data_IF_117608068736
#
_entry.id   IF_117608068736
#
_cell.length_a   1.000
_cell.length_b   1.000
_cell.length_c   1.000
_cell.angle_alpha   90.00
_cell.angle_beta   90.00
_cell.angle_gamma   90.00
#
_symmetry.space_group_name_H-M   'P 1'
#
loop_
_entity.id
_entity.type
_entity.pdbx_description
1 polymer ?
#
# COMPACT_ATOMS: atom_id res chain seq x y z
N UNK A 1 13.90 -4.53 -2.95
CA UNK A 1 13.32 -4.09 -1.20
C UNK A 1 13.93 -3.06 -0.59
N UNK A 2 15.47 -2.49 -0.17
CA UNK A 2 16.12 -1.85 0.43
C UNK A 2 15.69 -0.47 -0.32
N UNK A 3 16.07 -0.30 -1.71
CA UNK A 3 15.82 1.11 -2.36
C UNK A 3 13.89 1.44 -2.07
N UNK A 4 13.10 0.20 -2.18
CA UNK A 4 11.71 0.85 -1.51
C UNK A 4 11.24 1.36 -0.20
N UNK A 5 12.33 0.50 0.61
CA UNK A 5 12.34 1.25 2.00
C UNK A 5 12.76 2.32 2.09
N UNK A 6 13.77 2.75 1.92
CA UNK A 6 13.90 4.55 1.94
C UNK A 6 13.08 4.99 1.34
N UNK A 7 12.40 4.60 0.29
CA UNK A 7 11.15 5.45 -0.43
C UNK A 7 10.12 5.46 0.14
N UNK A 8 9.97 4.62 0.86
CA UNK A 8 8.65 4.37 2.01
C UNK A 8 8.55 5.31 3.38
N UNK A 9 9.81 5.38 3.87
CA UNK A 9 10.14 6.70 4.95
C UNK A 9 10.28 7.78 4.52
N UNK A 10 10.00 8.15 3.46
CA UNK A 10 9.76 9.30 3.13
C UNK A 10 8.82 9.42 2.59
N UNK A 11 7.56 8.57 2.41
CA UNK A 11 6.00 9.01 2.10
C UNK A 11 5.90 8.28 0.88
N UNK A 12 5.70 7.29 -0.42
CA UNK A 12 5.97 7.18 -1.54
C UNK A 12 5.43 6.03 -2.19
N UNK A 13 6.20 4.85 -1.50
CA UNK A 13 6.30 3.80 -2.79
C UNK A 13 5.27 3.00 -2.11
N UNK A 14 4.67 2.16 -3.10
CA UNK A 14 3.73 0.91 -3.09
C UNK A 14 4.53 -0.09 -2.91
N UNK A 15 4.94 -0.84 -1.76
CA UNK A 15 5.85 -1.67 -1.49
C UNK A 15 4.59 -2.84 -1.56
N UNK A 16 4.59 -3.11 -2.54
CA UNK A 16 3.56 -4.40 -2.41
C UNK A 16 2.19 -4.26 -1.76
N UNK A 17 1.67 -3.61 -2.42
CA UNK A 17 0.32 -3.80 -2.29
C UNK A 17 0.12 -2.91 -0.49
N UNK A 18 1.27 -2.43 -0.20
CA UNK A 18 1.02 -1.18 1.04
C UNK A 18 1.67 -0.24 0.97
N UNK A 19 1.07 1.07 1.47
CA UNK A 19 1.60 2.30 1.07
C UNK A 19 1.80 2.95 2.53
N UNK A 20 3.00 3.84 2.82
CA UNK A 20 3.35 4.07 4.35
C UNK A 20 2.56 5.28 4.37
N UNK A 21 1.41 5.74 4.80
CA UNK A 21 0.37 7.01 4.75
C UNK A 21 0.74 7.42 5.93
N UNK A 22 1.80 8.05 6.31
CA UNK A 22 2.15 9.24 7.23
C UNK A 22 2.38 10.57 6.16
N UNK A 23 2.06 11.55 7.36
CA UNK A 23 2.15 13.41 7.49
C UNK A 23 3.61 13.66 7.82
N UNK A 24 4.35 14.54 6.55
CA UNK A 24 5.77 14.74 6.92
C UNK A 24 6.21 15.43 8.20
N UNK A 25 4.76 16.24 8.61
CA UNK A 25 5.18 16.95 9.93
C UNK A 25 5.22 16.17 11.09
N UNK A 26 4.23 14.51 10.70
CA UNK A 26 4.25 13.85 11.99
C UNK A 26 5.73 13.21 12.59
N UNK A 27 6.23 13.09 11.22
CA UNK A 27 8.28 12.41 11.21
C UNK A 27 8.48 13.57 11.87
N UNK A 28 8.57 14.81 12.00
CA UNK A 28 9.42 16.10 12.92
C UNK A 28 9.20 15.25 14.61
N UNK A 29 8.36 15.05 14.55
CA UNK A 29 8.20 14.21 16.18
C UNK A 29 8.45 12.93 16.28
N UNK A 30 8.93 12.15 16.02
CA UNK A 30 10.27 11.09 16.02
C UNK A 30 11.42 11.90 16.32
N UNK A 31 12.06 12.84 15.48
CA UNK A 31 13.05 13.64 15.95
C UNK A 31 13.18 14.31 17.32
N UNK A 32 12.23 14.52 17.70
CA UNK A 32 12.00 14.84 18.68
C UNK A 32 12.08 14.08 20.15
N UNK A 33 10.97 12.95 19.76
CA UNK A 33 11.28 12.07 20.56
C UNK A 33 12.99 11.54 20.62
N UNK A 34 13.60 11.19 19.82
CA UNK A 34 14.97 10.66 19.62
C UNK A 34 15.98 11.76 20.12
N UNK A 35 15.56 13.12 20.56
CA UNK A 35 16.33 14.03 20.99
C UNK A 35 16.35 14.19 22.32
N UNK A 36 15.48 13.79 23.05
CA UNK A 36 15.40 13.12 24.58
C UNK A 36 15.74 11.67 24.81
N UNK A 37 17.21 11.26 25.79
CA UNK A 37 18.38 10.27 26.08
C UNK A 37 16.76 9.42 26.66
N UNK A 38 16.23 10.17 27.53
CA UNK A 38 15.59 8.59 28.94
C UNK A 38 14.25 9.05 28.49
N UNK A 39 13.50 9.49 27.71
CA UNK A 39 12.05 9.64 27.74
C UNK A 39 11.69 9.17 27.03
N UNK A 40 10.39 8.37 26.88
CA UNK A 40 9.63 7.55 25.94
C UNK A 40 10.17 6.43 25.15
N UNK A 41 11.14 5.80 26.06
CA UNK A 41 12.29 4.55 25.62
C UNK A 41 11.18 3.23 24.75
N UNK A 42 9.96 3.33 26.01
CA UNK A 42 9.06 2.20 25.02
C UNK A 42 8.87 2.12 23.65
N UNK A 43 8.13 3.73 23.00
CA UNK A 43 7.82 4.08 21.64
C UNK A 43 9.15 4.14 21.13
N UNK A 44 10.61 4.41 21.53
CA UNK A 44 11.71 4.26 20.23
C UNK A 44 12.03 2.87 20.53
N UNK A 45 11.92 1.94 21.90
CA UNK A 45 11.98 0.28 21.29
C UNK A 45 11.24 -0.03 19.93
N UNK A 46 9.80 0.27 20.26
CA UNK A 46 9.05 0.10 19.44
C UNK A 46 8.66 0.71 17.55
N UNK A 47 9.18 2.03 17.96
CA UNK A 47 9.95 2.35 16.72
C UNK A 47 10.98 1.77 15.92
N UNK A 48 12.16 1.51 16.32
CA UNK A 48 12.75 0.87 15.93
C UNK A 48 12.68 -0.80 15.33
N UNK A 49 11.67 -1.09 16.16
CA UNK A 49 11.45 -2.59 15.97
C UNK A 49 10.22 -3.14 14.58
N UNK A 50 9.74 -2.16 14.48
CA UNK A 50 8.84 -1.44 12.92
C UNK A 50 9.65 -1.33 12.11
N UNK A 51 11.07 -0.82 11.96
CA UNK A 51 12.02 -0.65 11.31
C UNK A 51 13.09 -1.80 10.92
N UNK A 52 13.15 -2.37 12.07
CA UNK A 52 13.59 -3.56 11.73
C UNK A 52 12.95 -4.62 11.17
N UNK A 53 11.59 -4.52 11.32
CA UNK A 53 10.60 -5.28 10.71
C UNK A 53 10.50 -5.24 8.68
N UNK A 54 11.08 -3.58 8.24
CA UNK A 54 10.48 -3.21 7.26
C UNK A 54 12.29 -3.88 6.25
N UNK A 55 13.40 -3.70 7.34
CA UNK A 55 14.31 -4.46 7.00
C UNK A 55 14.75 -5.35 6.74
N UNK A 56 13.84 -6.52 7.56
CA UNK A 56 14.17 -8.09 7.29
C UNK A 56 12.43 -8.57 6.79
N UNK A 57 12.87 -8.75 5.33
CA UNK A 57 11.83 -9.50 4.39
C UNK A 57 10.76 -10.57 5.26
N UNK A 58 11.51 -11.54 6.03
CA UNK A 58 11.24 -12.41 6.96
C UNK A 58 9.74 -12.13 7.56
N UNK A 59 9.87 -10.40 8.00
CA UNK A 59 8.77 -10.26 8.70
C UNK A 59 7.54 -10.10 8.13
N UNK A 60 7.79 -9.10 6.79
CA UNK A 60 6.82 -9.24 5.63
C UNK A 60 6.27 -10.41 5.29
N UNK A 61 6.83 -11.97 5.31
CA UNK A 61 6.31 -12.88 5.09
C UNK A 61 5.19 -13.31 6.46
N UNK A 62 5.78 -13.54 7.29
CA UNK A 62 5.11 -13.57 8.30
C UNK A 62 3.92 -12.67 8.62
N UNK A 63 3.88 -11.52 8.89
CA UNK A 63 2.76 -10.45 8.90
C UNK A 63 1.81 -10.61 7.81
N UNK A 64 2.49 -11.40 6.64
CA UNK A 64 1.50 -11.64 5.15
C UNK A 64 0.86 -13.39 5.53
N UNK A 65 0.83 -13.55 7.10
CA UNK A 65 -0.02 -15.26 6.97
C UNK A 65 1.24 -16.21 6.37
N UNK A 66 2.33 -15.96 6.17
CA UNK A 66 3.61 -17.17 5.65
C UNK A 66 3.44 -17.26 4.01
N UNK A 67 2.55 -16.53 3.24
CA UNK A 67 1.93 -16.50 1.86
C UNK A 67 3.42 -15.84 1.24
N UNK A 68 3.34 -14.82 0.82
CA UNK A 68 4.59 -14.26 -0.16
C UNK A 68 5.03 -13.08 1.10
N UNK A 69 6.40 -12.26 0.82
CA UNK A 69 7.16 -11.13 1.21
C UNK A 69 6.30 -9.83 0.87
N UNK A 70 4.97 -9.33 1.72
CA UNK A 70 4.41 -8.47 1.46
C UNK A 70 4.38 -7.46 2.89
N UNK A 71 4.63 -5.87 3.01
CA UNK A 71 4.40 -4.94 3.66
C UNK A 71 3.22 -4.45 3.97
N UNK A 72 2.27 -5.08 3.68
CA UNK A 72 0.52 -4.45 3.96
C UNK A 72 0.60 -4.02 5.51
N UNK A 73 1.69 -4.92 6.27
CA UNK A 73 1.37 -4.03 7.50
C UNK A 73 1.76 -3.13 7.91
N UNK A 74 2.23 -2.24 6.63
CA UNK A 74 2.87 -0.82 7.18
C UNK A 74 1.84 0.26 7.29
N UNK A 75 0.68 0.17 7.73
CA UNK A 75 -0.47 0.81 8.34
C UNK A 75 0.18 1.65 9.61
N UNK A 76 0.22 0.11 10.19
CA UNK A 76 0.74 0.50 11.44
C UNK A 76 2.14 0.72 11.77
N UNK A 77 3.02 0.89 10.87
CA UNK A 77 4.70 2.37 10.75
C UNK A 77 3.85 3.63 11.00
N UNK A 78 2.57 4.11 9.89
CA UNK A 78 2.25 5.16 9.97
C UNK A 78 1.70 5.32 11.25
N UNK A 79 0.21 4.52 11.61
CA UNK A 79 -0.13 4.89 12.96
C UNK A 79 1.12 5.06 14.38
N UNK A 80 2.14 4.34 14.30
CA UNK A 80 3.10 4.71 15.37
C UNK A 80 3.87 6.01 14.78
N UNK A 81 4.20 6.51 13.77
CA UNK A 81 4.43 7.79 13.69
C UNK A 81 3.46 9.12 14.38
N UNK A 82 2.25 8.93 13.59
CA UNK A 82 1.16 9.63 14.31
C UNK A 82 1.46 9.74 15.79
N UNK A 83 0.92 8.71 16.32
CA UNK A 83 1.55 8.18 17.92
C UNK A 83 2.42 8.88 18.45
N UNK A 84 3.64 8.76 17.67
CA UNK A 84 4.56 9.39 18.40
C UNK A 84 4.64 10.79 18.34
N UNK A 85 3.96 11.60 17.65
CA UNK A 85 4.06 12.94 17.17
C UNK A 85 2.99 13.50 18.27
N UNK A 86 2.18 12.69 18.65
CA UNK A 86 1.04 13.38 19.85
C UNK A 86 1.58 13.16 21.17
N UNK A 87 2.58 12.06 21.16
CA UNK A 87 3.47 11.61 22.79
C UNK A 87 4.33 13.05 22.89
N UNK A 88 4.92 13.19 21.47
CA UNK A 88 6.10 14.32 21.53
C UNK A 88 5.87 16.37 21.71
N UNK A 89 4.42 15.89 21.32
CA UNK A 89 3.76 17.24 21.47
C UNK A 89 4.31 17.96 22.49
N UNK A 90 3.86 16.94 23.64
CA UNK A 90 4.34 18.40 24.91
C UNK A 90 5.89 18.80 25.03
N UNK A 91 6.76 18.09 24.32
CA UNK A 91 8.63 18.31 24.46
C UNK A 91 8.97 19.15 23.61
N UNK A 92 7.65 19.14 22.89
CA UNK A 92 8.42 20.47 21.70
C UNK A 92 8.33 21.94 22.55
N UNK A 93 7.92 21.82 23.33
CA UNK A 93 7.76 23.67 24.02
C UNK A 93 8.80 23.35 25.20
N UNK A 94 9.64 22.53 25.15
CA UNK A 94 10.89 21.86 26.08
C UNK A 94 12.61 21.63 25.31
N UNK A 95 12.34 22.17 24.41
CA UNK A 95 13.67 21.75 24.14
C UNK A 95 14.95 22.20 24.15
N UNK A 96 15.58 22.05 24.89
CA UNK A 96 17.04 22.73 25.23
C UNK A 96 18.47 22.65 23.68
N UNK A 97 19.07 23.80 23.88
CA UNK A 97 19.90 23.68 23.07
C UNK A 97 20.53 22.86 22.01
N UNK A 98 20.97 22.16 23.59
CA UNK A 98 21.63 20.54 22.57
C UNK A 98 20.90 19.42 21.95
N UNK A 99 19.30 20.06 22.62
CA UNK A 99 18.21 19.02 21.84
C UNK A 99 18.14 19.26 20.11
N UNK A 100 18.24 20.62 20.49
CA UNK A 100 17.90 21.61 18.74
C UNK A 100 18.86 21.02 17.86
N UNK A 101 20.10 21.10 18.54
CA UNK A 101 21.31 20.39 17.57
C UNK A 101 20.96 18.95 16.92
N UNK A 102 20.78 18.45 18.01
CA UNK A 102 20.36 16.84 17.43
C UNK A 102 19.66 17.20 16.55
N UNK A 103 18.38 17.17 16.87
CA UNK A 103 17.37 17.27 16.06
C UNK A 103 18.15 17.89 14.59
N UNK A 104 18.44 18.56 14.54
CA UNK A 104 19.25 19.26 13.13
C UNK A 104 19.86 18.77 12.75
N UNK A 105 20.61 17.75 13.01
CA UNK A 105 21.62 16.59 12.83
C UNK A 105 21.13 15.45 12.22
N UNK A 106 20.18 14.60 12.98
CA UNK A 106 18.85 14.17 12.50
C UNK A 106 18.34 14.38 11.42
N UNK A 107 17.97 15.45 11.22
CA UNK A 107 17.34 16.01 9.71
C UNK A 107 18.21 16.40 8.74
N UNK A 108 19.11 16.73 8.66
CA UNK A 108 20.03 16.59 7.61
C UNK A 108 20.76 15.47 7.22
N UNK A 109 20.91 14.34 8.12
CA UNK A 109 21.18 12.80 8.15
C UNK A 109 20.03 12.71 6.70
N UNK A 110 18.61 12.45 7.63
CA UNK A 110 17.63 12.22 7.25
C UNK A 110 17.77 12.68 5.61
N UNK A 111 17.52 14.24 5.21
CA UNK A 111 17.60 14.84 3.88
C UNK A 111 18.62 14.11 3.30
N UNK A 112 20.03 14.22 3.75
CA UNK A 112 21.18 13.06 2.98
C UNK A 112 20.45 11.74 2.35
N UNK A 113 20.31 10.98 3.03
CA UNK A 113 19.33 10.09 2.63
C UNK A 113 18.28 9.91 1.59
N UNK A 114 17.76 10.96 1.99
CA UNK A 114 16.74 11.18 1.27
C UNK A 114 17.01 11.67 -0.39
N UNK A 115 18.03 12.05 -0.28
CA UNK A 115 18.95 12.55 -1.57
C UNK A 115 19.58 11.44 -2.62
N UNK A 116 20.04 10.58 -1.64
CA UNK A 116 20.48 9.63 -2.37
C UNK A 116 20.09 8.18 -2.37
N UNK A 117 18.61 8.31 -2.24
CA UNK A 117 17.69 6.79 -2.24
C UNK A 117 16.75 7.43 -4.01
N UNK A 118 17.45 7.24 -4.75
CA UNK A 118 16.65 7.09 -6.42
C UNK A 118 15.13 7.22 -6.46
N UNK A 119 14.26 6.32 -5.44
CA UNK A 119 12.62 6.62 -5.38
C UNK A 119 12.07 7.99 -5.10
N UNK A 120 13.42 8.42 -3.92
CA UNK A 120 12.97 9.49 -3.17
C UNK A 120 12.86 10.86 -4.18
N UNK A 121 13.58 10.95 -5.38
CA UNK A 121 13.96 11.89 -5.97
C UNK A 121 12.58 12.44 -6.42
N UNK A 122 11.21 12.10 -6.43
CA UNK A 122 10.10 12.51 -7.34
C UNK A 122 9.88 13.96 -6.82
N UNK A 123 9.04 14.86 -7.16
CA UNK A 123 9.05 15.85 -7.26
C UNK A 123 7.91 16.32 -5.53
N UNK A 124 6.84 15.27 -5.59
CA UNK A 124 6.35 14.89 -4.62
C UNK A 124 7.01 14.44 -3.17
N UNK A 125 8.34 13.90 -2.82
CA UNK A 125 8.91 13.26 -2.42
C UNK A 125 9.78 14.27 -1.52
N UNK A 126 10.05 15.41 -2.98
CA UNK A 126 10.73 16.59 -1.82
C UNK A 126 9.96 17.71 -1.22
N UNK A 127 9.08 17.50 -1.98
CA UNK A 127 7.80 18.68 -1.00
C UNK A 127 7.77 17.98 0.22
N UNK A 128 7.71 16.49 0.31
CA UNK A 128 7.30 15.74 1.56
C UNK A 128 8.46 16.59 2.90
N UNK A 129 9.97 16.52 2.24
CA UNK A 129 10.87 16.38 2.83
C UNK A 129 11.45 18.45 3.05
N UNK A 130 10.34 18.86 2.29
CA UNK A 130 10.77 20.61 2.13
C UNK A 130 9.68 20.78 3.63
N UNK A 131 8.68 19.96 3.83
CA UNK A 131 7.27 20.14 4.68
C UNK A 131 7.92 19.60 6.24
N UNK A 132 8.79 18.83 6.06
CA UNK A 132 9.48 17.94 7.25
C UNK A 132 10.51 19.24 7.73
N UNK A 133 11.37 19.88 6.99
CA UNK A 133 11.78 20.45 7.15
C UNK A 133 11.49 22.16 8.27
N UNK A 134 10.63 22.83 7.06
CA UNK A 134 9.96 23.77 7.85
C UNK A 134 9.12 23.10 8.99
N UNK A 135 8.37 22.35 9.42
CA UNK A 135 7.63 21.74 10.98
C UNK A 135 9.20 21.55 11.48
N UNK A 136 10.49 21.13 11.32
CA UNK A 136 11.31 21.15 12.46
C UNK A 136 11.49 22.81 12.92
N UNK A 137 11.74 23.22 11.58
CA UNK A 137 12.17 24.94 11.90
C UNK A 137 10.95 25.75 12.65
N UNK A 138 9.86 24.71 11.95
CA UNK A 138 8.92 25.52 13.12
C UNK A 138 8.72 25.32 13.98
N UNK A 139 8.78 24.02 15.07
CA UNK A 139 9.24 23.34 16.18
C UNK A 139 10.61 23.83 17.14
N UNK A 140 11.54 24.06 16.64
CA UNK A 140 12.80 24.42 16.92
C UNK A 140 12.99 25.92 17.42
N UNK A 141 12.37 26.86 16.54
CA UNK A 141 12.45 28.52 16.68
C UNK A 141 11.40 28.75 17.47
N UNK A 142 9.75 28.03 17.20
CA UNK A 142 8.66 28.44 18.45
C UNK A 142 8.48 28.34 19.46
N UNK A 143 8.69 26.74 19.85
CA UNK A 143 8.89 25.60 21.03
C UNK A 143 8.89 25.99 22.33
N UNK A 144 9.74 27.26 22.63
CA UNK A 144 10.45 27.73 23.89
C UNK A 144 9.33 29.28 24.48
N UNK A 145 8.92 29.84 24.09
CA UNK A 145 8.10 31.29 24.06
C UNK A 145 6.73 31.12 23.87
N UNK A 146 5.90 31.18 25.42
CA UNK A 146 4.62 31.05 25.72
C UNK A 146 3.50 31.81 24.67
N UNK A 147 4.10 32.78 24.52
CA UNK A 147 2.92 33.38 23.37
C UNK A 147 3.56 32.87 21.88
N UNK A 148 4.73 32.26 21.70
CA UNK A 148 4.82 31.71 20.18
C UNK A 148 4.18 30.10 20.25
N UNK A 149 3.74 30.00 21.50
CA UNK A 149 3.42 28.58 21.08
C UNK A 149 2.00 28.56 20.64
N UNK A 150 1.17 29.46 20.44
CA UNK A 150 0.15 29.26 19.61
C UNK A 150 0.47 29.74 17.84
N UNK A 151 1.62 30.21 17.73
CA UNK A 151 1.99 30.42 16.07
C UNK A 151 2.77 29.28 16.11
N UNK A 152 3.44 28.36 16.60
CA UNK A 152 3.62 27.18 16.47
C UNK A 152 2.85 26.19 16.16
N UNK A 153 1.50 26.08 16.84
CA UNK A 153 0.58 25.11 16.63
C UNK A 153 -0.31 26.04 14.81
N UNK A 154 -0.27 26.90 15.09
CA UNK A 154 -1.31 27.10 13.63
C UNK A 154 -0.29 27.23 12.22
N UNK A 155 0.93 27.48 12.17
CA UNK A 155 2.13 26.94 11.12
C UNK A 155 2.04 25.33 11.18
N UNK A 156 1.99 23.98 12.27
CA UNK A 156 2.09 23.13 11.90
C UNK A 156 1.02 22.25 11.71
N UNK A 157 -0.14 23.19 12.26
CA UNK A 157 -1.60 22.98 11.91
C UNK A 157 -1.75 23.27 9.86
N UNK A 158 -0.96 24.46 9.53
CA UNK A 158 -0.75 24.90 8.20
C UNK A 158 -0.25 24.16 7.27
N UNK A 159 0.72 23.51 7.66
CA UNK A 159 1.84 22.38 7.07
C UNK A 159 1.32 21.20 6.88
N UNK A 160 0.66 20.47 8.07
CA UNK A 160 -0.65 19.58 8.17
C UNK A 160 -1.16 19.30 6.51
N UNK A 161 -2.18 20.53 6.68
CA UNK A 161 -3.21 20.87 5.92
C UNK A 161 -2.33 20.78 4.41
N UNK A 162 -1.62 21.37 4.18
CA UNK A 162 -0.52 20.85 2.98
C UNK A 162 0.00 20.28 2.47
N UNK A 163 0.98 19.41 3.57
CA UNK A 163 0.74 18.03 3.37
C UNK A 163 -0.37 16.94 3.05
N UNK A 164 -1.22 17.10 3.58
CA UNK A 164 -2.66 16.61 3.17
C UNK A 164 -2.61 16.59 1.72
N UNK A 165 -2.99 17.95 1.19
CA UNK A 165 -3.53 18.61 0.01
C UNK A 165 -2.31 17.92 -1.05
N UNK A 166 -1.22 18.35 -0.96
CA UNK A 166 0.02 17.33 -1.70
C UNK A 166 0.03 16.13 -2.03
N UNK A 167 -0.24 15.18 -0.88
CA UNK A 167 -1.00 13.93 -1.40
C UNK A 167 -2.27 13.98 -1.64
N UNK A 168 -3.39 13.96 -1.58
CA UNK A 168 -4.62 14.27 -2.38
C UNK A 168 -4.72 15.05 -3.35
N UNK A 169 -3.89 15.77 -3.67
CA UNK A 169 -3.30 16.48 -5.65
C UNK A 169 -2.59 14.96 -5.80
N UNK A 170 -1.33 14.62 -5.61
CA UNK A 170 -1.05 13.49 -5.95
C UNK A 170 -1.66 12.14 -6.82
N UNK A 171 -2.33 11.93 -5.43
CA UNK A 171 -3.39 10.63 -5.52
C UNK A 171 -4.36 10.80 -6.87
N UNK A 172 -4.87 11.82 -7.14
CA UNK A 172 -5.85 12.39 -8.13
C UNK A 172 -4.99 13.05 -9.17
N UNK A 173 -3.70 12.60 -9.16
CA UNK A 173 -3.34 13.51 -10.21
C UNK A 173 -3.19 12.74 -11.76
N UNK A 174 -3.61 13.71 -13.05
CA UNK A 174 -3.89 12.99 -14.18
C UNK A 174 -2.61 11.64 -14.23
N UNK A 175 -1.35 12.25 -14.23
CA UNK A 175 -0.01 11.52 -13.85
C UNK A 175 0.35 10.09 -13.54
N UNK A 176 -0.79 9.88 -12.07
CA UNK A 176 -0.73 8.22 -11.68
C UNK A 176 -1.76 7.42 -12.38
N UNK A 177 -3.03 8.27 -13.17
CA UNK A 177 -3.82 7.48 -13.83
C UNK A 177 -4.88 6.55 -12.96
N UNK A 178 -5.04 7.21 -11.72
CA UNK A 178 -5.73 5.93 -10.62
C UNK A 178 -7.44 6.37 -10.82
N UNK A 179 -7.91 7.94 -11.74
CA UNK A 179 -8.98 7.71 -11.89
C UNK A 179 -9.60 6.85 -13.51
N UNK A 180 -8.48 6.43 -14.09
CA UNK A 180 -8.92 5.78 -15.39
C UNK A 180 -9.01 3.97 -14.57
N UNK A 181 -8.69 3.72 -13.44
CA UNK A 181 -9.37 2.58 -12.88
C UNK A 181 -10.89 2.43 -12.49
N UNK A 182 -11.20 3.48 -12.47
CA UNK A 182 -12.56 3.69 -11.97
C UNK A 182 -13.25 3.87 -13.54
N UNK A 183 -14.51 3.08 -13.44
CA UNK A 183 -15.29 2.99 -15.14
C UNK A 183 -16.89 3.29 -14.30
N UNK A 184 -17.24 3.60 -15.50
CA UNK A 184 -18.36 4.38 -14.45
C UNK A 184 -19.26 2.80 -15.01
N UNK A 185 -20.76 3.34 -13.85
CA UNK A 185 -21.71 2.02 -13.79
C UNK A 185 -21.76 0.98 -15.11
N UNK A 186 -21.83 2.35 -16.27
CA UNK A 186 -21.90 1.41 -17.42
C UNK A 186 -21.50 0.79 -17.99
N UNK A 187 -20.09 1.44 -18.06
CA UNK A 187 -18.75 0.47 -18.57
C UNK A 187 -18.74 -0.52 -17.27
N UNK A 188 -18.22 -1.01 -16.19
CA UNK A 188 -18.42 -1.69 -15.15
C UNK A 188 -19.42 -2.61 -15.45
N UNK A 189 -20.98 -2.80 -16.04
CA UNK A 189 -22.06 -3.45 -16.54
C UNK A 189 -21.15 -4.49 -17.56
N UNK A 190 -20.49 -2.99 -18.47
CA UNK A 190 -20.42 -3.83 -20.24
C UNK A 190 -19.32 -4.79 -20.15
N UNK A 191 -18.09 -4.22 -18.97
CA UNK A 191 -17.50 -5.08 -18.52
C UNK A 191 -17.72 -7.01 -18.01
N UNK A 192 -18.73 -6.68 -17.19
CA UNK A 192 -19.03 -7.59 -16.43
C UNK A 192 -19.88 -8.79 -17.26
N UNK A 193 -20.96 -8.16 -18.31
CA UNK A 193 -21.61 -8.77 -19.66
C UNK A 193 -20.67 -9.34 -20.15
N UNK A 194 -19.87 -10.68 -20.37
CA UNK A 194 -19.05 -11.11 -21.14
C UNK A 194 -20.30 -11.49 -22.65
N UNK A 195 -19.73 -11.73 -23.68
CA UNK A 195 -20.26 -11.98 -24.55
C UNK A 195 -20.25 -13.51 -24.68
N UNK A 196 -19.30 -14.54 -24.05
CA UNK A 196 -19.45 -15.88 -23.75
C UNK A 196 -20.52 -16.29 -22.88
N UNK A 197 -20.08 -15.34 -21.59
CA UNK A 197 -21.54 -15.73 -20.80
C UNK A 197 -22.98 -15.65 -21.10
N UNK A 198 -23.06 -14.43 -21.95
CA UNK A 198 -24.51 -14.41 -23.36
C UNK A 198 -25.04 -15.55 -23.98
N UNK A 199 -23.80 -16.22 -24.23
CA UNK A 199 -23.71 -17.20 -25.27
C UNK A 199 -24.16 -18.35 -24.71
N UNK A 200 -23.66 -18.76 -23.73
CA UNK A 200 -24.12 -19.69 -22.51
C UNK A 200 -25.43 -19.72 -22.01
N UNK A 201 -25.84 -18.61 -21.67
CA UNK A 201 -27.13 -18.40 -21.56
C UNK A 201 -27.90 -18.18 -22.53
N UNK A 202 -27.86 -17.95 -23.39
CA UNK A 202 -28.44 -18.22 -24.84
C UNK A 202 -29.27 -19.54 -24.85
N UNK A 203 -28.47 -20.81 -24.86
CA UNK A 203 -28.60 -21.87 -25.02
C UNK A 203 -30.01 -22.46 -23.88
N UNK A 204 -30.61 -22.06 -23.21
CA UNK A 204 -31.46 -22.23 -22.38
C UNK A 204 -31.17 -23.55 -21.78
N UNK A 205 -30.31 -23.65 -21.35
CA UNK A 205 -29.89 -25.16 -20.57
C UNK A 205 -29.93 -24.49 -19.39
N UNK A 206 -30.85 -25.34 -18.44
CA UNK A 206 -31.60 -25.26 -16.92
C UNK A 206 -30.53 -26.30 -15.98
N UNK A 207 -29.17 -27.44 -16.74
CA UNK A 207 -28.83 -28.43 -16.01
C UNK A 207 -27.36 -27.98 -15.44
N UNK A 208 -27.16 -28.31 -14.41
CA UNK A 208 -25.78 -28.11 -13.75
C UNK A 208 -24.41 -28.42 -14.43
N UNK A 209 -23.82 -27.62 -14.89
CA UNK A 209 -22.51 -28.08 -16.02
C UNK A 209 -22.05 -26.23 -15.91
N UNK A 210 -20.66 -26.69 -16.35
CA UNK A 210 -19.45 -26.02 -16.46
C UNK A 210 -19.24 -25.52 -18.15
N UNK A 211 -18.98 -24.44 -18.56
CA UNK A 211 -18.27 -24.53 -19.79
C UNK A 211 -16.75 -23.44 -19.58
N UNK A 212 -16.11 -24.04 -20.53
CA UNK A 212 -14.63 -23.60 -21.08
C UNK A 212 -14.55 -22.82 -21.82
N UNK A 213 -13.45 -21.55 -21.97
CA UNK A 213 -13.66 -20.89 -22.82
C UNK A 213 -11.83 -20.87 -23.17
N UNK A 214 -11.47 -20.27 -24.54
CA UNK A 214 -10.15 -19.70 -25.09
C UNK A 214 -10.39 -18.34 -24.34
N UNK A 215 -9.10 -18.02 -24.30
CA UNK A 215 -8.70 -16.83 -24.11
C UNK A 215 -9.31 -16.28 -22.70
N UNK A 216 -9.66 -16.76 -21.78
CA UNK A 216 -10.42 -16.05 -20.87
C UNK A 216 -9.64 -15.32 -20.05
N UNK A 217 -9.95 -13.94 -19.39
CA UNK A 217 -9.36 -13.26 -18.59
C UNK A 217 -9.65 -13.74 -17.37
N UNK A 218 -9.18 -14.15 -16.35
CA UNK A 218 -9.82 -15.09 -15.33
C UNK A 218 -9.97 -13.59 -14.06
N UNK A 219 -9.38 -12.44 -14.14
CA UNK A 219 -9.63 -11.09 -13.24
C UNK A 219 -11.35 -10.56 -13.44
N UNK A 220 -11.73 -10.59 -14.67
CA UNK A 220 -13.18 -10.18 -14.08
C UNK A 220 -14.12 -11.14 -13.67
N UNK A 221 -14.55 -12.68 -13.24
CA UNK A 221 -14.90 -13.10 -12.44
C UNK A 221 -16.74 -12.94 -13.55
N UNK A 222 -16.63 -12.86 -14.95
CA UNK A 222 -18.09 -12.21 -15.23
C UNK A 222 -18.81 -13.44 -14.55
N UNK A 223 -18.56 -15.08 -15.28
CA UNK A 223 -19.29 -15.59 -14.95
C UNK A 223 -20.35 -15.97 -13.36
N UNK A 224 -19.48 -15.27 -12.66
CA UNK A 224 -20.13 -14.96 -11.11
C UNK A 224 -21.02 -14.04 -11.33
N UNK A 225 -20.79 -12.57 -11.78
CA UNK A 225 -21.93 -11.75 -12.24
C UNK A 225 -23.53 -12.43 -12.75
N UNK A 226 -22.88 -13.35 -13.47
CA UNK A 226 -23.70 -13.42 -14.86
C UNK A 226 -25.02 -14.90 -14.67
N UNK A 227 -24.09 -15.24 -13.16
CA UNK A 227 -24.73 -16.35 -12.73
C UNK A 227 -24.90 -17.68 -13.55
N UNK A 228 -23.42 -17.99 -14.39
CA UNK A 228 -22.92 -18.98 -15.28
C UNK A 228 -21.91 -19.55 -14.47
N UNK A 229 -21.52 -20.95 -14.79
CA UNK A 229 -20.17 -21.86 -13.80
C UNK A 229 -18.88 -21.55 -15.60
N UNK A 230 -18.28 -21.15 -14.92
CA UNK A 230 -16.79 -21.34 -15.86
C UNK A 230 -16.01 -21.67 -15.10
N UNK A 231 -14.77 -22.44 -15.91
CA UNK A 231 -13.50 -23.03 -15.39
C UNK A 231 -12.59 -21.97 -15.32
N UNK A 232 -12.88 -20.75 -16.16
CA UNK A 232 -11.93 -19.74 -15.42
C UNK A 232 -12.72 -18.81 -14.51
N UNK A 233 -12.13 -18.63 -13.52
CA UNK A 233 -11.56 -17.72 -12.15
C UNK A 233 -10.81 -17.31 -11.54
N UNK A 234 -11.07 -15.95 -11.03
CA UNK A 234 -10.08 -15.62 -9.67
C UNK A 234 -10.51 -15.63 -8.78
N UNK A 235 -9.74 -16.16 -7.72
CA UNK A 235 -10.18 -16.70 -6.09
C UNK A 235 -9.20 -16.39 -5.00
N UNK A 236 -8.79 -15.40 -4.12
CA UNK A 236 -7.47 -15.44 -3.60
C UNK A 236 -7.47 -15.90 -2.62
N UNK A 237 -8.42 -17.08 -2.07
CA UNK A 237 -8.33 -18.22 -1.23
C UNK A 237 -8.53 -20.01 -1.64
N UNK A 238 -8.07 -19.58 -3.11
CA UNK A 238 -8.34 -21.32 -3.76
C UNK A 238 -7.57 -21.94 -2.96
N UNK A 239 -8.18 -22.98 -2.98
CA UNK A 239 -8.16 -24.63 -2.50
C UNK A 239 -6.46 -25.31 -2.86
N UNK A 240 -5.69 -25.19 -2.49
CA UNK A 240 -4.09 -25.75 -2.99
C UNK A 240 -4.32 -27.26 -3.55
N UNK A 241 -5.28 -27.94 -3.48
CA UNK A 241 -6.12 -28.92 -4.39
C UNK A 241 -6.20 -28.76 -5.53
N UNK A 242 -6.53 -27.41 -6.18
CA UNK A 242 -7.22 -27.10 -7.48
C UNK A 242 -5.71 -26.35 -8.57
N UNK A 243 -5.20 -25.47 -7.19
CA UNK A 243 -3.15 -25.07 -7.74
C UNK A 243 -2.46 -26.36 -8.23
N UNK A 244 -2.54 -27.57 -7.03
CA UNK A 244 -2.12 -29.18 -7.46
C UNK A 244 -2.53 -29.68 -9.07
N UNK A 245 -3.61 -29.57 -9.33
CA UNK A 245 -4.43 -30.29 -10.44
C UNK A 245 -3.51 -29.48 -11.69
N UNK A 246 -3.77 -27.49 -11.24
CA UNK A 246 -3.69 -27.22 -12.45
C UNK A 246 -1.69 -27.31 -12.99
N UNK A 247 -1.53 -27.22 -11.50
CA UNK A 247 0.32 -27.16 -11.89
C UNK A 247 0.46 -28.71 -12.35
N UNK A 248 -0.02 -30.14 -11.98
CA UNK A 248 0.34 -31.60 -12.23
C UNK A 248 -0.18 -31.49 -13.68
N UNK A 249 -1.26 -31.21 -14.27
CA UNK A 249 -1.60 -30.93 -15.48
C UNK A 249 -1.21 -30.35 -16.74
N UNK A 250 -0.07 -29.02 -16.10
CA UNK A 250 0.66 -28.26 -16.91
C UNK A 250 -0.95 -27.18 -17.52
N UNK A 251 -1.65 -27.28 -17.01
CA UNK A 251 -2.46 -26.01 -17.17
C UNK A 251 -1.51 -24.24 -16.94
N UNK A 252 -2.36 -23.58 -17.98
CA UNK A 252 -1.64 -22.61 -17.85
C UNK A 252 -2.53 -21.76 -16.69
N UNK A 253 -1.37 -20.96 -16.00
CA UNK A 253 -1.94 -20.26 -14.87
C UNK A 253 -1.10 -18.91 -14.70
N UNK A 254 -1.64 -17.79 -15.36
CA UNK A 254 -0.92 -16.44 -15.76
C UNK A 254 -0.24 -15.94 -14.15
N UNK A 255 -0.59 -16.28 -13.19
CA UNK A 255 -0.56 -16.14 -11.98
C UNK A 255 -1.03 -16.90 -10.54
N UNK A 256 -0.16 -16.89 -9.39
CA UNK A 256 -1.27 -17.83 -8.42
C UNK A 256 -2.37 -17.27 -8.43
N UNK A 257 -3.65 -17.95 -7.77
CA UNK A 257 -5.04 -17.88 -7.75
C UNK A 257 -5.71 -17.69 -9.19
N UNK A 258 -5.06 -17.50 -10.29
CA UNK A 258 -5.84 -17.37 -11.87
C UNK A 258 -5.75 -18.69 -12.65
N UNK A 259 -6.82 -18.87 -12.92
CA UNK A 259 -7.48 -19.89 -13.36
C UNK A 259 -8.09 -19.72 -14.92
N UNK A 260 -7.21 -20.45 -15.88
CA UNK A 260 -7.73 -19.55 -16.90
C UNK A 260 -8.95 -20.47 -17.96
N UNK A 261 -8.40 -21.63 -18.11
CA UNK A 261 -9.19 -22.91 -19.16
C UNK A 261 -8.29 -24.19 -18.66
N UNK A 262 -9.27 -25.21 -19.04
CA UNK A 262 -8.78 -27.02 -19.25
C UNK A 262 -7.97 -26.68 -20.62
N UNK A 263 -7.56 -25.57 -21.05
CA UNK A 263 -6.89 -26.13 -22.62
C UNK A 263 -7.23 -27.04 -23.96
N UNK A 264 -8.61 -26.92 -23.51
CA UNK A 264 -9.59 -27.96 -24.93
C UNK A 264 -9.57 -29.08 -24.13
N UNK A 265 -8.81 -29.83 -23.61
CA UNK A 265 -8.43 -30.89 -23.28
C UNK A 265 -9.81 -31.97 -22.63
N UNK A 266 -10.55 -32.45 -24.03
CA UNK A 266 -11.69 -33.25 -23.95
C UNK A 266 -11.90 -34.17 -22.59
N UNK A 267 -10.39 -34.88 -21.62
CA UNK A 267 -10.60 -35.48 -20.73
C UNK A 267 -10.78 -34.51 -19.15
N UNK A 268 -10.20 -33.51 -19.47
CA UNK A 268 -10.53 -32.57 -18.53
C UNK A 268 -11.56 -32.04 -18.20
N UNK A 269 -11.82 -31.37 -19.91
CA UNK A 269 -13.13 -31.13 -19.68
C UNK A 269 -14.65 -31.44 -19.22
N UNK A 270 -14.53 -33.41 -19.42
CA UNK A 270 -15.18 -34.10 -19.19
C UNK A 270 -15.26 -34.32 -17.43
N UNK A 271 -14.17 -34.47 -16.75
CA UNK A 271 -14.14 -34.10 -15.13
C UNK A 271 -14.14 -32.97 -14.77
N UNK A 272 -14.25 -32.15 -15.22
CA UNK A 272 -14.76 -30.98 -14.77
C UNK A 272 -16.49 -30.61 -14.95
N UNK A 273 -17.06 -31.58 -15.18
CA UNK A 273 -18.19 -30.98 -16.19
C UNK A 273 -18.96 -30.66 -17.03
N UNK A 274 -17.58 -29.97 -17.90
CA UNK A 274 -17.71 -28.99 -18.93
C UNK A 274 -18.72 -29.44 -19.99
N UNK A 275 -19.68 -29.15 -20.33
CA UNK A 275 -20.96 -29.22 -21.30
C UNK A 275 -20.54 -28.30 -22.70
N UNK A 276 -19.84 -27.16 -22.92
CA UNK A 276 -19.40 -25.80 -23.70
C UNK A 276 -18.04 -25.77 -23.76
N UNK A 277 -18.15 -25.47 -25.29
CA UNK A 277 -16.47 -24.70 -25.08
C UNK A 277 -16.83 -23.84 -26.23
N UNK A 278 -15.70 -22.38 -25.71
CA UNK A 278 -16.88 -21.19 -26.18
C UNK A 278 -15.21 -20.42 -26.81
#
# INVERSE_FOLDING_TARGET
YYEKYLGDLIGENMIQWGVAGYSAVAMAGVFVLFSKRKKHLDLKWGFALLNLFLLVPFAGHVLNGFSYVSNRWIWAYGMMIAYIFVKAYPEFFTLTVREKKKIFIMVVVYCVLALFAKAARTQRNMAGVLVLVLAVFTITSFGNIFLQGKYMCGLLSALLVVSILLNVSYQYSYEKDYLSEFATAEEAVDKLESNTDKAVLATGDDGVYRYDQYGALPYDNTSMYMGTNSTAYYFSLANSSISDFFSEMYLNTPWEQHYENLDGRTILDRLASVKYFV
#
